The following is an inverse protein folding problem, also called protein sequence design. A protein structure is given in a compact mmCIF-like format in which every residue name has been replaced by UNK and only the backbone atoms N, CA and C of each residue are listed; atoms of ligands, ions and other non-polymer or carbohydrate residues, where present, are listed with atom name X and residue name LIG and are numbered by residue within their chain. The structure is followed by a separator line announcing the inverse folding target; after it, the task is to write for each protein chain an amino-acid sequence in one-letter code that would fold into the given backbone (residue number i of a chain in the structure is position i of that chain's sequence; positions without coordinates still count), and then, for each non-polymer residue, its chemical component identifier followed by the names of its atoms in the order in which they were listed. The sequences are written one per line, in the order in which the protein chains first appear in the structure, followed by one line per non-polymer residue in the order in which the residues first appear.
data_IF_586244603790
#
_entry.id   IF_586244603790
#
_cell.length_a   1.000
_cell.length_b   1.000
_cell.length_c   1.000
_cell.angle_alpha   90.00
_cell.angle_beta   90.00
_cell.angle_gamma   90.00
#
_symmetry.space_group_name_H-M   'P 1'
#
loop_
_entity.id
_entity.type
_entity.pdbx_description
1 polymer ?
#
# COMPACT_ATOMS: atom_id res chain seq x y z
N UNK A 1 13.77 -7.06 2.82
CA UNK A 1 13.77 -6.66 1.52
C UNK A 1 12.54 -5.21 1.93
N UNK A 2 13.25 -4.07 1.71
CA UNK A 2 12.24 -2.75 1.96
C UNK A 2 11.43 -2.54 1.27
N UNK A 3 10.16 -2.62 1.03
CA UNK A 3 9.04 -2.59 0.34
C UNK A 3 8.57 -1.53 -0.04
N UNK A 4 8.80 -0.42 0.76
CA UNK A 4 8.49 1.17 1.10
C UNK A 4 9.21 2.38 0.34
N UNK A 5 8.61 3.32 0.52
CA UNK A 5 9.29 4.23 -0.57
C UNK A 5 9.88 3.91 -2.18
N UNK A 6 9.18 3.04 -2.40
CA UNK A 6 9.36 2.52 -4.18
C UNK A 6 8.54 2.80 -5.21
N UNK A 7 8.80 3.09 -6.49
CA UNK A 7 7.60 3.72 -7.34
C UNK A 7 7.03 1.82 -8.15
N UNK A 8 5.87 1.79 -7.51
CA UNK A 8 5.40 0.48 -8.44
C UNK A 8 4.95 0.70 -9.89
N UNK A 9 5.36 -0.53 -10.12
CA UNK A 9 5.28 -0.12 -12.41
C UNK A 9 4.24 -2.05 -12.81
N UNK A 10 3.81 -1.50 -13.43
CA UNK A 10 2.51 -2.14 -14.18
C UNK A 10 2.87 -2.01 -15.44
N UNK A 11 3.09 -3.63 -16.26
CA UNK A 11 3.29 -3.17 -17.74
C UNK A 11 4.08 -2.15 -18.26
N UNK A 12 5.38 -1.87 -17.42
CA UNK A 12 6.07 -1.35 -17.95
C UNK A 12 5.63 0.59 -17.33
N UNK A 13 4.47 0.65 -16.89
CA UNK A 13 4.24 2.03 -16.39
C UNK A 13 3.91 2.51 -15.34
N UNK A 14 4.88 3.47 -14.34
CA UNK A 14 4.41 3.38 -12.84
C UNK A 14 3.22 3.91 -12.58
N UNK A 15 2.31 3.47 -11.63
CA UNK A 15 1.31 3.15 -11.36
C UNK A 15 1.41 4.08 -9.77
N UNK A 16 1.91 4.07 -9.15
CA UNK A 16 2.14 5.00 -7.65
C UNK A 16 3.19 4.24 -6.74
N UNK A 17 3.26 4.75 -5.78
CA UNK A 17 4.17 4.87 -4.76
C UNK A 17 4.16 3.72 -3.69
N UNK A 18 4.53 3.11 -3.17
CA UNK A 18 4.95 1.96 -1.93
C UNK A 18 4.62 2.59 -0.76
N UNK A 19 3.49 2.30 0.26
CA UNK A 19 3.47 3.48 1.41
C UNK A 19 3.32 2.64 2.58
N UNK A 20 3.04 1.30 2.95
CA UNK A 20 2.52 0.37 3.70
C UNK A 20 2.62 -0.67 3.39
N UNK A 21 2.04 -2.38 3.76
CA UNK A 21 2.19 -3.31 3.59
C UNK A 21 1.13 -3.70 4.21
N UNK A 22 -0.06 -4.20 4.22
CA UNK A 22 -1.70 -4.38 5.03
C UNK A 22 -2.48 -5.55 4.21
N UNK A 23 -2.64 -6.57 5.44
CA UNK A 23 -3.88 -7.82 5.30
C UNK A 23 -2.99 -8.67 3.61
N UNK A 24 -1.57 -8.53 3.46
CA UNK A 24 -1.28 -9.32 2.33
C UNK A 24 -0.98 -8.52 1.01
N UNK A 25 -1.46 -7.18 1.22
CA UNK A 25 -1.22 -6.61 0.12
C UNK A 25 -0.54 -5.52 0.27
N UNK A 26 0.43 -4.90 -0.80
CA UNK A 26 0.92 -3.78 -1.09
C UNK A 26 0.47 -2.75 -1.51
N UNK A 27 0.57 -1.06 -0.29
CA UNK A 27 -0.60 -0.36 -0.52
C UNK A 27 0.46 0.67 -1.38
N UNK A 28 -0.06 1.41 -2.32
CA UNK A 28 -0.20 1.96 -3.01
C UNK A 28 -1.05 3.08 -3.30
N UNK A 29 -0.29 4.69 -3.07
CA UNK A 29 -0.38 5.83 -3.18
C UNK A 29 -0.66 5.88 -4.63
N UNK A 30 -1.67 5.94 -5.73
CA UNK A 30 -2.01 6.02 -6.79
C UNK A 30 -2.73 7.53 -6.92
N UNK A 31 -2.28 8.70 -7.35
CA UNK A 31 -2.34 10.27 -7.12
C UNK A 31 -2.84 10.45 -5.81
N UNK A 32 -4.66 10.82 -6.02
CA UNK A 32 -5.17 11.12 -4.73
C UNK A 32 -6.00 9.27 -4.19
N UNK A 33 -5.72 8.70 -4.46
CA UNK A 33 -6.50 7.49 -4.30
C UNK A 33 -5.23 6.26 -3.76
N UNK A 34 -5.89 5.24 -2.76
CA UNK A 34 -4.69 4.06 -2.32
C UNK A 34 -5.40 2.41 -2.97
N UNK A 35 -4.42 2.01 -3.17
CA UNK A 35 -4.70 0.72 -3.41
C UNK A 35 -4.33 -0.52 -2.86
N UNK A 36 -4.87 -1.41 -2.86
CA UNK A 36 -4.18 -2.37 -2.20
C UNK A 36 -3.29 -3.93 -3.42
N UNK A 37 -2.11 -3.91 -3.30
CA UNK A 37 -1.85 -4.97 -4.82
C UNK A 37 -1.52 -6.29 -3.75
N UNK A 38 -2.23 -7.31 -4.42
CA UNK A 38 -1.65 -8.61 -3.83
C UNK A 38 -0.11 -8.54 -3.63
N UNK A 39 0.14 -9.03 -2.86
CA UNK A 39 1.93 -9.57 -2.07
C UNK A 39 2.18 -10.96 -3.57
N UNK A 40 1.66 -11.65 -4.02
CA UNK A 40 1.64 -12.56 -4.74
C UNK A 40 1.67 -12.04 -6.25
N UNK A 41 1.14 -10.41 -6.58
CA UNK A 41 0.73 -9.73 -7.99
C UNK A 41 2.68 -9.37 -7.99
N UNK A 42 3.28 -9.37 -6.80
CA UNK A 42 5.16 -8.79 -6.65
C UNK A 42 5.64 -9.66 -7.55
N UNK A 43 6.39 -9.31 -8.56
CA UNK A 43 7.01 -10.31 -9.53
C UNK A 43 8.89 -9.71 -9.49
N UNK A 44 9.19 -8.54 -8.82
CA UNK A 44 10.63 -8.40 -8.59
C UNK A 44 10.06 -6.78 -8.22
N UNK A 45 11.32 -6.43 -7.45
CA UNK A 45 11.65 -5.84 -6.03
C UNK A 45 13.19 -5.53 -6.02
N UNK A 46 13.48 -3.96 -6.56
CA UNK A 46 14.95 -3.37 -7.18
C UNK A 46 15.05 -2.42 -5.65
N UNK A 47 16.01 -1.57 -5.71
CA UNK A 47 16.71 -0.60 -5.27
C UNK A 47 15.14 0.79 -4.95
N UNK A 48 14.77 1.20 -6.15
CA UNK A 48 13.21 1.92 -6.90
C UNK A 48 12.45 1.61 -6.95
N UNK A 49 12.32 0.55 -7.55
CA UNK A 49 10.55 0.22 -8.23
C UNK A 49 10.44 -1.28 -7.77
N UNK A 50 9.02 -2.04 -7.61
CA UNK A 50 8.50 -2.97 -7.87
C UNK A 50 7.71 -2.86 -8.89
N UNK A 51 7.86 -4.04 -9.29
CA UNK A 51 7.05 -5.28 -10.40
C UNK A 51 6.44 -5.64 -10.18
N UNK A 52 4.74 -4.93 -10.85
CA UNK A 52 3.72 -6.04 -10.25
C UNK A 52 2.78 -6.83 -11.74
N UNK A 53 3.29 -7.93 -11.84
CA UNK A 53 1.88 -8.46 -12.81
C UNK A 53 0.42 -7.96 -12.78
N UNK A 54 -0.41 -8.48 -13.36
CA UNK A 54 -1.78 -8.08 -13.29
C UNK A 54 -2.54 -8.87 -11.85
N UNK A 55 -3.77 -7.67 -11.59
CA UNK A 55 -4.24 -8.30 -10.32
C UNK A 55 -5.44 -7.64 -11.01
N UNK A 56 -6.83 -8.10 -10.05
CA UNK A 56 -7.87 -7.83 -9.91
C UNK A 56 -7.93 -5.99 -9.17
N UNK A 57 -8.24 -4.83 -10.27
CA UNK A 57 -8.33 -3.44 -9.64
C UNK A 57 -9.44 -2.99 -8.67
N UNK A 58 -10.59 -4.01 -9.26
CA UNK A 58 -11.57 -3.37 -7.84
C UNK A 58 -11.48 -3.80 -6.59
N UNK A 59 -10.79 -5.17 -6.22
CA UNK A 59 -10.87 -5.90 -5.38
C UNK A 59 -9.37 -4.86 -4.42
N UNK A 60 -8.36 -4.80 -5.31
CA UNK A 60 -7.54 -3.56 -4.71
C UNK A 60 -7.95 -1.96 -4.20
N UNK A 61 -8.69 -1.83 -5.05
CA UNK A 61 -9.53 -0.30 -4.46
C UNK A 61 -10.33 -0.50 -3.20
N UNK A 62 -10.91 -1.60 -3.16
CA UNK A 62 -11.31 -1.99 -2.23
C UNK A 62 -10.52 -2.26 -0.82
N UNK A 63 -9.72 -2.56 -0.56
CA UNK A 63 -8.61 -2.78 0.05
C UNK A 63 -8.06 -1.50 0.61
N UNK A 64 -7.78 -0.89 -0.38
CA UNK A 64 -6.80 0.63 -0.42
C UNK A 64 -7.77 1.35 0.52
N UNK A 65 -8.99 1.32 0.24
CA UNK A 65 -9.96 2.26 0.96
C UNK A 65 -10.36 1.49 1.99
N UNK A 66 -10.11 0.36 2.43
CA UNK A 66 -10.18 -0.44 3.83
C UNK A 66 -9.19 -0.06 4.43
N UNK A 67 -8.10 0.27 4.28
CA UNK A 67 -6.45 0.72 4.97
C UNK A 67 -6.76 2.13 5.16
N UNK A 68 -7.32 3.06 3.80
CA UNK A 68 -7.79 4.12 4.68
C UNK A 68 -8.08 4.29 5.47
N UNK A 69 -9.52 3.59 5.67
CA UNK A 69 -10.44 3.86 6.57
C UNK A 69 -10.31 3.56 8.07
N UNK A 70 -8.94 2.02 8.33
CA UNK A 70 -8.28 1.82 9.37
C UNK A 70 -7.55 2.91 9.97
N UNK A 71 -6.01 3.28 8.87
CA UNK A 71 -5.21 4.33 9.27
C UNK A 71 -5.62 5.40 9.32
N UNK A 72 -6.70 6.00 9.29
CA UNK A 72 -7.29 7.58 9.42
C UNK A 72 -8.45 7.72 11.03
N UNK A 73 -8.32 6.35 11.35
CA UNK A 73 -8.92 6.08 12.99
C UNK A 73 -8.17 7.40 13.83
N UNK A 74 -8.97 8.60 14.38
CA UNK A 74 -8.28 8.71 15.30
C UNK A 74 -8.00 8.37 16.25
N UNK A 75 -6.58 8.38 17.01
CA UNK A 75 -5.97 7.84 18.22
C UNK A 75 -6.80 8.88 19.28
N UNK A 76 -7.28 7.63 20.18
CA UNK A 76 -7.64 8.65 21.58
C UNK A 76 -6.83 8.91 22.29
N UNK A 77 -7.31 9.63 23.43
CA UNK A 77 -5.97 10.02 24.05
C UNK A 77 -5.47 9.50 25.28
N UNK A 78 -6.35 8.13 25.56
CA UNK A 78 -5.80 7.11 26.32
C UNK A 78 -4.89 6.02 25.73
N UNK A 79 -5.11 5.84 24.18
CA UNK A 79 -4.19 5.49 23.76
C UNK A 79 -2.84 5.73 23.41
N UNK A 80 -3.03 7.31 23.51
CA UNK A 80 -1.68 8.11 23.40
C UNK A 80 -0.95 8.05 24.64
N UNK A 81 -1.64 8.24 26.00
CA UNK A 81 -1.31 8.06 26.73
C UNK A 81 -0.11 6.40 26.96
N UNK A 82 -0.80 5.56 26.21
CA UNK A 82 -0.73 4.08 26.36
C UNK A 82 0.79 4.28 25.28
N UNK A 83 1.00 4.65 24.53
CA UNK A 83 2.08 5.24 23.82
C UNK A 83 3.55 5.72 24.38
N UNK A 84 2.99 6.69 25.20
CA UNK A 84 4.33 7.59 26.06
C UNK A 84 4.00 8.70 25.24
N UNK A 85 3.10 9.35 24.44
CA UNK A 85 2.87 10.35 24.02
C UNK A 85 1.88 11.49 24.04
#
# INVERSE_FOLDING_TARGET
MEMICKFVVKDGKIIGESIDVFENNLIVKSGSDFIGIPLESVVEVDKERITVKDFDESLAKEVGKKWMVEKSKPVSLEELEKMGL
#
